data_IF_438654460218
#
_entry.id   IF_438654460218
#
_cell.length_a   1.000
_cell.length_b   1.000
_cell.length_c   1.000
_cell.angle_alpha   90.00
_cell.angle_beta   90.00
_cell.angle_gamma   90.00
#
_symmetry.space_group_name_H-M   'P 1'
#
loop_
_entity.id
_entity.type
_entity.pdbx_description
1 polymer ?
#
# COMPACT_ATOMS: atom_id res chain seq x y z
N UNK A 1 -40.43 -12.04 2.19
CA UNK A 1 -40.34 -12.65 2.78
C UNK A 1 -38.66 -13.43 4.08
N UNK A 2 -37.87 -13.42 2.80
CA UNK A 2 -35.93 -13.87 3.40
C UNK A 2 -35.77 -12.30 4.23
N UNK A 3 -35.78 -10.99 4.02
CA UNK A 3 -35.13 -10.45 4.48
C UNK A 3 -36.08 -10.16 6.11
N UNK A 4 -37.16 -10.69 6.41
CA UNK A 4 -37.70 -10.56 7.40
C UNK A 4 -36.70 -11.71 8.55
N UNK A 5 -36.82 -12.54 7.93
CA UNK A 5 -36.23 -13.65 9.02
C UNK A 5 -34.76 -13.60 9.42
N UNK A 6 -33.52 -13.06 9.16
CA UNK A 6 -32.54 -12.81 8.99
C UNK A 6 -32.60 -11.51 10.28
N UNK A 7 -33.93 -10.23 10.05
CA UNK A 7 -33.94 -9.01 11.14
C UNK A 7 -34.33 -9.79 12.21
N UNK A 8 -35.14 -10.84 12.39
CA UNK A 8 -35.54 -11.82 13.65
C UNK A 8 -34.40 -12.21 14.41
N UNK A 9 -33.86 -13.09 13.49
CA UNK A 9 -32.36 -13.53 14.56
C UNK A 9 -31.58 -12.72 14.57
N UNK A 10 -30.70 -12.14 13.86
CA UNK A 10 -30.03 -10.64 14.46
C UNK A 10 -30.24 -10.06 16.25
N UNK A 11 -31.85 -9.99 15.92
CA UNK A 11 -32.29 -9.22 17.30
C UNK A 11 -32.43 -10.00 17.97
N UNK A 12 -32.35 -12.00 18.42
CA UNK A 12 -32.30 -12.82 19.20
C UNK A 12 -30.65 -13.02 19.29
N UNK A 13 -30.16 -12.81 18.74
CA UNK A 13 -28.38 -12.68 19.11
C UNK A 13 -27.79 -11.49 20.02
N UNK A 14 -28.18 -10.55 20.33
CA UNK A 14 -27.77 -9.61 20.80
C UNK A 14 -26.61 -8.44 20.70
N UNK A 15 -26.50 -8.20 19.21
CA UNK A 15 -25.27 -7.83 19.01
C UNK A 15 -25.77 -5.96 18.68
N UNK A 16 -26.18 -5.42 19.53
CA UNK A 16 -26.06 -4.15 19.39
C UNK A 16 -24.86 -3.38 18.61
N UNK A 17 -24.80 -3.30 17.47
CA UNK A 17 -24.04 -2.62 16.37
C UNK A 17 -23.83 -0.69 16.99
N UNK A 18 -23.41 -0.60 18.14
CA UNK A 18 -22.84 1.14 18.28
C UNK A 18 -21.85 1.41 17.22
N UNK A 19 -21.63 2.00 16.62
CA UNK A 19 -20.58 3.02 16.02
C UNK A 19 -21.23 4.40 15.25
N UNK A 20 -20.44 5.04 15.67
CA UNK A 20 -19.27 6.56 15.05
C UNK A 20 -20.47 7.93 15.51
N UNK A 21 -19.09 8.66 16.19
CA UNK A 21 -19.41 10.13 16.21
C UNK A 21 -20.43 11.26 16.72
N UNK A 22 -20.40 12.21 17.52
CA UNK A 22 -18.75 12.79 17.40
C UNK A 22 -18.38 13.93 18.76
N UNK A 23 -17.39 14.41 18.71
CA UNK A 23 -16.44 15.24 19.58
C UNK A 23 -17.12 16.41 20.21
N UNK A 24 -17.29 17.10 21.33
CA UNK A 24 -17.01 18.61 21.31
C UNK A 24 -17.32 19.09 22.79
N UNK A 25 -16.32 19.31 23.68
CA UNK A 25 -16.34 20.28 24.51
C UNK A 25 -16.96 20.20 25.90
N UNK A 26 -16.54 19.91 26.86
CA UNK A 26 -15.87 20.66 28.03
C UNK A 26 -16.75 22.10 28.51
N UNK A 27 -16.37 22.20 30.15
CA UNK A 27 -17.34 21.98 30.60
C UNK A 27 -17.78 23.25 31.76
N UNK A 28 -18.51 23.50 32.36
CA UNK A 28 -18.06 23.32 33.93
C UNK A 28 -19.32 25.14 34.07
N UNK A 29 -19.84 25.18 35.64
CA UNK A 29 -20.67 26.42 35.90
C UNK A 29 -22.19 25.57 36.96
N UNK A 30 -21.76 25.54 38.14
CA UNK A 30 -22.59 26.15 39.16
C UNK A 30 -24.18 25.92 39.00
N UNK A 31 -25.22 25.84 39.95
CA UNK A 31 -24.58 25.61 41.81
C UNK A 31 -26.08 25.02 42.17
N UNK A 32 -25.90 24.17 43.14
CA UNK A 32 -26.80 24.02 44.21
C UNK A 32 -28.22 24.62 44.23
N UNK A 33 -29.22 23.80 44.82
CA UNK A 33 -29.62 23.29 46.20
C UNK A 33 -30.96 22.64 46.10
N UNK A 34 -30.66 21.47 46.86
CA UNK A 34 -32.09 20.63 47.57
C UNK A 34 -31.81 19.38 47.61
N UNK A 35 -31.90 19.01 49.44
CA UNK A 35 -31.93 18.41 50.08
C UNK A 35 -32.90 17.00 49.92
N UNK A 36 -32.42 15.96 50.48
CA UNK A 36 -33.50 15.03 50.74
C UNK A 36 -32.73 13.28 50.85
N UNK A 37 -31.82 13.16 51.65
CA UNK A 37 -31.83 11.60 52.52
C UNK A 37 -32.38 10.29 51.83
N UNK A 38 -31.80 9.06 51.12
CA UNK A 38 -32.05 8.38 51.36
C UNK A 38 -32.95 7.48 51.81
N UNK A 39 -33.31 6.44 51.47
CA UNK A 39 -34.15 5.17 51.34
C UNK A 39 -34.77 4.78 49.91
N UNK A 40 -34.10 3.82 49.73
CA UNK A 40 -34.30 2.31 49.64
C UNK A 40 -34.83 1.97 48.19
N UNK A 41 -34.51 0.33 48.13
CA UNK A 41 -34.30 -0.52 46.73
C UNK A 41 -35.79 -0.27 46.12
N UNK A 42 -35.84 -0.19 44.58
CA UNK A 42 -36.94 -0.37 44.22
C UNK A 42 -37.31 -0.70 42.61
N UNK A 43 -37.04 -1.83 42.22
CA UNK A 43 -37.91 -2.30 40.84
C UNK A 43 -37.68 -1.35 39.66
N UNK A 44 -36.44 -2.23 38.49
CA UNK A 44 -36.58 -3.46 37.95
C UNK A 44 -37.98 -3.35 36.88
N UNK A 45 -37.72 -2.78 35.36
CA UNK A 45 -38.76 -2.55 34.53
C UNK A 45 -38.67 -4.24 34.14
N UNK A 46 -39.86 -5.31 34.43
CA UNK A 46 -40.07 -6.36 34.38
C UNK A 46 -40.38 -6.94 32.76
N UNK A 47 -39.66 -7.50 32.23
CA UNK A 47 -40.13 -7.54 30.76
C UNK A 47 -40.55 -8.91 30.77
N UNK A 48 -42.19 -8.43 30.99
CA UNK A 48 -43.17 -9.86 31.36
C UNK A 48 -42.96 -10.55 30.21
N UNK A 49 -42.67 -11.67 30.94
CA UNK A 49 -42.43 -12.94 29.95
C UNK A 49 -44.27 -13.31 29.51
N UNK A 50 -44.49 -13.77 28.31
CA UNK A 50 -45.11 -14.69 27.44
C UNK A 50 -45.72 -15.44 28.24
N UNK A 51 -45.53 -15.97 29.00
CA UNK A 51 -45.56 -16.83 30.07
C UNK A 51 -46.45 -16.52 31.55
N UNK A 52 -45.26 -14.91 31.70
CA UNK A 52 -46.40 -14.19 33.05
C UNK A 52 -47.70 -13.61 32.60
N UNK A 53 -47.63 -13.50 31.48
CA UNK A 53 -48.91 -12.56 30.41
C UNK A 53 -49.74 -13.78 30.36
N UNK A 54 -49.50 -14.96 30.25
CA UNK A 54 -50.69 -15.91 30.55
C UNK A 54 -51.15 -16.28 31.88
N UNK A 55 -50.13 -16.60 32.65
CA UNK A 55 -50.65 -16.52 34.20
C UNK A 55 -51.07 -16.06 34.93
N UNK A 56 -51.15 -14.16 34.32
CA UNK A 56 -51.99 -13.14 34.99
C UNK A 56 -53.32 -13.11 34.39
N UNK A 57 -53.50 -13.49 33.00
CA UNK A 57 -54.78 -14.08 32.29
C UNK A 57 -55.73 -15.02 32.99
N UNK A 58 -55.30 -15.94 33.65
CA UNK A 58 -55.46 -17.03 33.92
C UNK A 58 -55.85 -16.70 35.51
N UNK A 59 -55.14 -15.81 36.12
CA UNK A 59 -55.59 -14.98 37.60
C UNK A 59 -56.71 -14.45 37.48
N UNK A 60 -56.87 -13.74 36.33
CA UNK A 60 -57.91 -12.65 36.17
C UNK A 60 -59.22 -13.68 35.45
N UNK A 61 -59.33 -14.16 35.05
CA UNK A 61 -60.20 -15.65 34.42
C UNK A 61 -60.69 -16.18 35.43
N UNK A 62 -60.28 -16.59 36.82
CA UNK A 62 -60.30 -17.18 38.14
C UNK A 62 -61.04 -15.79 38.71
N UNK A 63 -60.72 -15.13 38.91
CA UNK A 63 -61.27 -13.78 39.54
C UNK A 63 -62.97 -13.72 38.82
N UNK A 64 -62.88 -13.57 37.51
CA UNK A 64 -63.73 -13.30 36.60
C UNK A 64 -65.08 -13.96 36.77
N UNK A 65 -64.56 -15.87 37.06
CA UNK A 65 -65.55 -16.78 37.47
C UNK A 65 -65.89 -16.59 39.11
N UNK A 66 -65.57 -16.58 39.82
CA UNK A 66 -65.48 -15.93 41.24
C UNK A 66 -66.46 -14.68 41.16
N UNK A 67 -66.31 -13.88 40.37
CA UNK A 67 -67.54 -12.56 40.55
C UNK A 67 -68.65 -13.44 40.06
N UNK A 68 -68.49 -14.15 39.27
CA UNK A 68 -70.18 -14.81 38.44
C UNK A 68 -70.66 -15.64 39.82
N UNK A 69 -69.65 -16.30 40.55
CA UNK A 69 -70.12 -17.67 41.01
C UNK A 69 -70.98 -16.72 42.32
N UNK A 70 -70.20 -15.46 43.01
CA UNK A 70 -70.96 -14.73 44.01
C UNK A 70 -71.96 -13.65 43.32
N UNK A 71 -72.68 -13.58 42.02
CA UNK A 71 -73.24 -12.93 41.43
C UNK A 71 -73.29 -11.65 41.69
N UNK A 72 -71.97 -11.04 41.75
CA UNK A 72 -71.50 -9.80 41.35
C UNK A 72 -71.38 -8.80 40.40
N UNK A 73 -72.37 -7.89 40.42
CA UNK A 73 -72.60 -7.35 39.29
C UNK A 73 -71.26 -6.82 38.67
N UNK A 74 -70.96 -7.07 37.65
CA UNK A 74 -69.74 -7.07 36.47
C UNK A 74 -70.43 -5.79 35.32
N UNK A 75 -69.42 -5.11 34.87
CA UNK A 75 -69.94 -4.24 33.62
C UNK A 75 -69.50 -5.04 32.26
N UNK A 76 -70.73 -4.79 31.29
CA UNK A 76 -71.07 -5.74 30.43
C UNK A 76 -69.34 -5.30 29.51
N UNK A 77 -69.23 -3.64 29.71
CA UNK A 77 -67.53 -3.49 29.15
C UNK A 77 -66.61 -4.08 29.93
N UNK A 78 -66.33 -4.38 30.64
CA UNK A 78 -65.23 -5.38 31.60
C UNK A 78 -65.37 -6.86 31.03
N UNK A 79 -66.22 -7.30 30.82
CA UNK A 79 -66.62 -8.87 30.38
C UNK A 79 -65.97 -8.99 29.12
N UNK A 80 -66.13 -7.63 28.07
CA UNK A 80 -65.68 -7.98 26.66
C UNK A 80 -64.33 -7.72 26.46
N UNK A 81 -63.81 -6.98 27.36
CA UNK A 81 -62.53 -6.36 27.44
C UNK A 81 -61.70 -7.58 27.67
N UNK A 82 -62.04 -8.59 28.54
CA UNK A 82 -61.11 -9.73 29.14
C UNK A 82 -61.58 -10.26 28.42
N UNK A 83 -62.50 -10.64 27.52
CA UNK A 83 -62.73 -11.42 26.04
C UNK A 83 -61.73 -11.51 25.38
N UNK A 84 -62.11 -10.15 25.20
CA UNK A 84 -61.06 -9.35 23.92
C UNK A 84 -59.72 -9.52 24.50
N UNK A 85 -59.31 -9.83 25.31
CA UNK A 85 -57.81 -9.82 25.23
C UNK A 85 -57.38 -11.65 25.75
N UNK A 86 -58.20 -12.21 26.11
CA UNK A 86 -58.09 -13.84 26.44
C UNK A 86 -58.14 -14.17 24.53
N UNK A 87 -58.60 -13.94 23.93
CA UNK A 87 -58.94 -14.37 22.12
C UNK A 87 -57.17 -13.76 21.66
N UNK A 88 -56.82 -12.42 22.01
CA UNK A 88 -55.89 -11.68 21.36
C UNK A 88 -54.39 -12.68 22.02
N UNK A 89 -54.61 -12.90 23.12
CA UNK A 89 -53.68 -13.77 23.66
C UNK A 89 -53.44 -15.42 23.35
N UNK A 90 -54.93 -15.66 23.14
CA UNK A 90 -54.46 -17.48 22.23
C UNK A 90 -54.46 -17.17 21.07
N UNK A 91 -54.75 -16.28 19.95
CA UNK A 91 -54.05 -16.05 19.06
C UNK A 91 -52.46 -15.68 18.40
N UNK A 92 -52.12 -14.69 19.28
CA UNK A 92 -50.89 -15.09 19.83
C UNK A 92 -49.72 -16.11 19.91
N UNK A 93 -50.19 -16.79 21.14
CA UNK A 93 -49.94 -18.16 21.10
C UNK A 93 -49.85 -19.45 19.98
N UNK A 94 -50.92 -19.11 19.35
CA UNK A 94 -50.99 -20.17 17.83
C UNK A 94 -50.37 -19.30 17.37
N UNK A 95 -50.21 -18.87 16.83
CA UNK A 95 -48.88 -17.87 15.86
C UNK A 95 -47.45 -18.32 15.92
N UNK A 96 -47.31 -18.25 17.80
CA UNK A 96 -45.92 -18.09 17.99
C UNK A 96 -45.89 -19.79 18.20
N UNK A 97 -46.19 -20.75 17.90
CA UNK A 97 -46.50 -21.83 18.00
C UNK A 97 -46.48 -22.61 16.99
N UNK A 98 -47.25 -22.13 15.96
CA UNK A 98 -46.82 -22.38 14.70
C UNK A 98 -45.71 -22.00 14.09
N UNK A 99 -45.25 -20.47 14.68
CA UNK A 99 -43.77 -19.96 13.88
C UNK A 99 -42.16 -21.27 14.84
N UNK A 100 -42.79 -21.26 16.03
CA UNK A 100 -42.16 -22.53 16.00
C UNK A 100 -41.94 -23.53 15.82
N UNK A 101 -43.16 -24.24 15.71
CA UNK A 101 -43.10 -25.50 14.99
C UNK A 101 -42.51 -25.75 13.79
N UNK A 102 -42.34 -24.86 12.79
CA UNK A 102 -41.97 -24.61 11.22
C UNK A 102 -40.19 -24.10 11.20
N UNK A 103 -39.99 -23.22 12.31
CA UNK A 103 -38.88 -23.04 13.00
C UNK A 103 -37.66 -23.79 12.67
N UNK A 104 -37.46 -25.11 13.11
CA UNK A 104 -36.48 -26.15 13.33
C UNK A 104 -36.58 -26.60 11.48
N UNK A 105 -38.18 -26.96 10.96
CA UNK A 105 -37.79 -27.72 9.70
C UNK A 105 -37.28 -26.50 8.86
N UNK A 106 -37.50 -25.02 8.89
CA UNK A 106 -37.08 -24.19 7.82
C UNK A 106 -35.29 -24.06 8.05
N UNK A 107 -34.79 -24.11 9.36
CA UNK A 107 -33.52 -23.79 9.65
C UNK A 107 -32.93 -25.24 9.25
N UNK A 108 -33.27 -26.41 9.26
CA UNK A 108 -32.84 -27.78 8.84
C UNK A 108 -32.73 -27.48 7.17
N UNK A 109 -33.73 -27.16 6.79
CA UNK A 109 -34.16 -26.88 4.82
C UNK A 109 -33.10 -25.99 4.82
N UNK A 110 -32.96 -24.79 5.23
CA UNK A 110 -31.73 -23.53 4.92
C UNK A 110 -30.26 -24.72 5.09
N UNK A 111 -29.78 -24.83 6.46
CA UNK A 111 -28.63 -25.87 6.63
C UNK A 111 -28.80 -26.68 5.37
N UNK A 112 -29.59 -27.54 4.87
CA UNK A 112 -29.46 -28.39 3.41
C UNK A 112 -28.72 -27.62 2.45
N UNK A 113 -29.31 -26.60 1.77
CA UNK A 113 -29.54 -25.27 0.91
C UNK A 113 -27.89 -24.96 1.32
N UNK A 114 -27.85 -24.63 2.05
CA UNK A 114 -26.20 -23.85 2.40
C UNK A 114 -25.06 -25.18 2.15
N UNK A 115 -25.05 -25.84 2.48
CA UNK A 115 -24.32 -26.88 2.42
C UNK A 115 -24.16 -27.68 0.97
N UNK A 116 -25.05 -27.18 -0.15
CA UNK A 116 -25.30 -26.98 -1.18
C UNK A 116 -24.44 -26.14 -2.33
N UNK A 117 -24.83 -25.13 -1.38
CA UNK A 117 -23.87 -23.69 -1.77
C UNK A 117 -22.17 -23.68 -1.85
N UNK A 118 -21.95 -24.65 -0.47
CA UNK A 118 -20.17 -24.40 -0.26
C UNK A 118 -19.56 -25.11 -1.21
N UNK A 119 -19.61 -26.49 -1.61
CA UNK A 119 -19.46 -27.17 -2.69
C UNK A 119 -19.43 -26.26 -4.07
N UNK A 120 -20.45 -25.67 -4.56
CA UNK A 120 -20.89 -24.85 -5.67
C UNK A 120 -19.47 -23.58 -5.86
N UNK A 121 -19.75 -23.22 -4.81
CA UNK A 121 -18.89 -21.92 -4.41
C UNK A 121 -16.82 -22.28 -4.34
N UNK A 122 -16.45 -23.97 -3.99
CA UNK A 122 -15.79 -24.21 -4.22
C UNK A 122 -15.17 -24.71 -5.38
N UNK A 123 -16.49 -24.79 -6.20
CA UNK A 123 -16.22 -25.64 -7.69
C UNK A 123 -15.68 -24.45 -8.41
N UNK A 124 -16.07 -23.10 -8.38
CA UNK A 124 -16.22 -21.99 -8.59
C UNK A 124 -14.83 -21.55 -8.21
N UNK A 125 -14.15 -21.65 -7.24
CA UNK A 125 -12.96 -21.11 -6.39
C UNK A 125 -12.01 -21.60 -7.59
N UNK A 126 -12.37 -23.19 -7.86
CA UNK A 126 -11.20 -24.35 -8.50
C UNK A 126 -10.87 -23.96 -10.06
N UNK A 127 -12.25 -23.70 -10.63
CA UNK A 127 -12.46 -22.58 -11.63
C UNK A 127 -11.28 -21.32 -11.79
N UNK A 128 -11.34 -20.71 -10.65
CA UNK A 128 -10.99 -19.21 -10.92
C UNK A 128 -9.50 -19.44 -10.84
N UNK A 129 -8.60 -20.58 -10.09
CA UNK A 129 -7.14 -20.88 -10.21
C UNK A 129 -6.84 -21.69 -11.40
N UNK A 130 -7.66 -22.32 -12.02
CA UNK A 130 -7.47 -23.19 -12.95
C UNK A 130 -7.14 -22.19 -14.74
N UNK A 131 -8.37 -20.59 -14.50
CA UNK A 131 -8.00 -19.72 -15.41
C UNK A 131 -6.82 -18.87 -14.75
N UNK A 132 -6.54 -19.01 -13.73
CA UNK A 132 -5.15 -18.01 -13.46
C UNK A 132 -3.63 -18.88 -14.04
N UNK A 133 -4.24 -19.95 -13.89
CA UNK A 133 -3.09 -21.18 -14.51
C UNK A 133 -2.91 -21.49 -15.76
N UNK A 134 -4.31 -20.75 -16.91
CA UNK A 134 -4.34 -20.85 -17.88
C UNK A 134 -2.36 -20.73 -19.01
N UNK A 135 -1.97 -21.27 -20.04
CA UNK A 135 -0.87 -21.03 -20.41
C UNK A 135 -1.01 -19.37 -21.04
N UNK A 136 -1.89 -19.23 -21.73
CA UNK A 136 -2.40 -17.69 -21.80
C UNK A 136 -1.78 -16.57 -20.84
N UNK A 137 -2.15 -16.89 -19.72
CA UNK A 137 -1.37 -15.78 -18.46
C UNK A 137 0.19 -15.95 -18.54
N UNK A 138 0.53 -16.84 -19.09
CA UNK A 138 2.38 -17.20 -18.99
C UNK A 138 2.52 -17.15 -20.32
N UNK A 139 1.85 -16.52 -21.23
CA UNK A 139 1.98 -17.31 -23.11
C UNK A 139 3.09 -15.27 -22.91
N UNK A 140 4.33 -15.68 -23.42
CA UNK A 140 5.43 -14.76 -23.78
C UNK A 140 4.66 -14.02 -25.23
N UNK A 141 4.25 -14.40 -25.86
CA UNK A 141 4.02 -13.79 -26.85
C UNK A 141 2.86 -12.68 -26.63
N UNK A 142 1.71 -12.80 -26.35
CA UNK A 142 1.07 -12.01 -25.29
C UNK A 142 1.76 -10.67 -24.31
N UNK A 143 2.77 -11.45 -23.91
CA UNK A 143 3.63 -9.97 -23.25
C UNK A 143 4.51 -9.14 -23.88
N UNK A 144 4.61 -9.52 -25.16
CA UNK A 144 5.04 -8.95 -26.20
C UNK A 144 4.71 -7.57 -27.29
N UNK A 145 3.46 -8.20 -27.49
CA UNK A 145 1.96 -7.10 -27.85
C UNK A 145 1.46 -6.22 -27.12
N UNK A 146 1.32 -4.99 -27.64
CA UNK A 146 0.24 -4.03 -26.94
C UNK A 146 -1.07 -4.78 -26.18
N UNK A 147 -1.42 -5.30 -27.38
CA UNK A 147 -2.95 -5.66 -27.86
C UNK A 147 -3.11 -7.14 -26.78
N UNK A 148 -2.05 -7.95 -27.41
CA UNK A 148 -2.15 -9.15 -25.83
C UNK A 148 -2.25 -8.56 -24.31
N UNK A 149 -1.15 -7.94 -24.02
CA UNK A 149 -1.44 -7.48 -22.89
C UNK A 149 -2.62 -6.61 -22.55
N UNK A 150 -3.04 -6.08 -23.43
CA UNK A 150 -4.85 -5.20 -23.13
C UNK A 150 -5.52 -6.81 -22.98
N UNK A 151 -5.22 -7.37 -24.24
CA UNK A 151 -6.61 -8.49 -23.92
C UNK A 151 -6.54 -9.14 -22.36
N UNK A 152 -4.86 -9.20 -22.25
CA UNK A 152 -4.80 -10.08 -20.86
C UNK A 152 -5.10 -9.59 -19.13
N UNK A 153 -4.72 -7.97 -19.57
CA UNK A 153 -5.66 -7.14 -18.37
C UNK A 153 -7.03 -7.02 -18.47
N UNK A 154 -7.86 -7.24 -19.37
CA UNK A 154 -9.25 -7.20 -19.44
C UNK A 154 -10.05 -8.75 -18.89
N UNK A 155 -9.31 -9.45 -19.43
CA UNK A 155 -9.64 -9.99 -18.76
C UNK A 155 -9.52 -11.22 -17.22
N UNK A 156 -8.11 -10.42 -16.94
CA UNK A 156 -7.72 -10.46 -15.22
C UNK A 156 -8.69 -9.37 -14.35
N UNK A 157 -9.13 -8.39 -15.49
CA UNK A 157 -10.27 -7.52 -14.84
C UNK A 157 -11.83 -8.47 -14.63
N UNK A 158 -11.67 -9.18 -15.59
CA UNK A 158 -13.31 -10.01 -15.25
C UNK A 158 -12.92 -11.21 -13.84
N UNK A 159 -11.44 -11.57 -13.74
CA UNK A 159 -11.56 -12.65 -13.04
C UNK A 159 -11.30 -12.10 -11.35
N UNK A 160 -10.74 -10.94 -11.66
CA UNK A 160 -10.73 -10.19 -10.59
C UNK A 160 -12.32 -9.67 -9.81
N UNK A 161 -13.71 -9.31 -10.55
CA UNK A 161 -14.54 -8.67 -10.67
C UNK A 161 -15.51 -10.25 -9.91
N UNK A 162 -14.90 -11.15 -10.28
CA UNK A 162 -15.78 -12.95 -9.94
C UNK A 162 -15.22 -13.13 -8.89
N UNK A 163 -13.81 -12.36 -8.04
CA UNK A 163 -13.51 -13.37 -6.86
C UNK A 163 -13.52 -12.57 -6.30
N UNK A 164 -13.81 -11.34 -6.52
CA UNK A 164 -14.86 -10.23 -5.57
C UNK A 164 -15.62 -10.26 -5.19
N UNK A 165 -16.23 -10.97 -6.08
CA UNK A 165 -18.19 -11.28 -5.97
C UNK A 165 -17.88 -12.79 -4.94
N UNK A 166 -17.47 -13.89 -5.45
CA UNK A 166 -16.81 -14.55 -4.61
C UNK A 166 -16.95 -14.53 -3.36
N UNK A 167 -15.79 -13.28 -2.92
CA UNK A 167 -15.70 -13.08 -1.42
C UNK A 167 -16.81 -12.54 -0.82
N UNK A 168 -17.17 -12.06 -1.40
CA UNK A 168 -19.16 -11.24 -1.22
C UNK A 168 -20.16 -12.60 -0.59
N UNK A 169 -19.91 -13.21 -1.36
CA UNK A 169 -20.65 -14.88 -1.43
C UNK A 169 -20.02 -15.76 0.19
N UNK A 170 -18.33 -15.39 -0.03
CA UNK A 170 -18.22 -16.06 1.25
C UNK A 170 -18.37 -15.86 2.39
N UNK A 171 -17.87 -14.61 2.96
CA UNK A 171 -18.84 -13.56 3.98
C UNK A 171 -20.27 -13.88 4.72
N UNK A 172 -20.95 -13.67 3.42
CA UNK A 172 -22.34 -14.20 3.42
C UNK A 172 -22.87 -15.51 4.04
N UNK A 173 -22.00 -16.25 3.64
CA UNK A 173 -22.03 -17.66 4.16
C UNK A 173 -21.47 -17.64 5.45
N UNK A 174 -20.76 -17.41 5.97
CA UNK A 174 -20.09 -16.96 7.44
C UNK A 174 -21.18 -16.39 8.14
N UNK A 175 -21.45 -15.35 7.71
CA UNK A 175 -22.85 -14.80 8.57
C UNK A 175 -24.09 -15.72 9.02
N UNK A 176 -24.17 -16.25 7.95
CA UNK A 176 -25.40 -17.30 8.12
C UNK A 176 -25.24 -18.19 9.03
N UNK A 177 -23.74 -19.19 8.91
CA UNK A 177 -23.27 -19.69 9.48
C UNK A 177 -23.45 -19.29 10.98
N UNK A 178 -22.93 -18.71 11.05
CA UNK A 178 -22.87 -17.96 12.73
C UNK A 178 -24.17 -17.17 13.05
N UNK A 179 -24.99 -16.91 12.62
CA UNK A 179 -26.35 -16.50 12.80
C UNK A 179 -27.37 -18.01 13.00
N UNK A 180 -26.69 -19.22 12.67
CA UNK A 180 -27.50 -20.26 12.64
C UNK A 180 -26.66 -21.23 14.04
N UNK A 181 -25.65 -20.73 14.59
CA UNK A 181 -24.89 -21.11 15.26
C UNK A 181 -24.16 -22.49 15.01
N UNK A 182 -23.92 -22.95 14.03
CA UNK A 182 -22.94 -23.94 12.92
C UNK A 182 -21.85 -23.42 12.83
N UNK A 183 -20.56 -24.81 13.19
CA UNK A 183 -19.37 -23.97 12.61
C UNK A 183 -19.34 -23.69 11.51
N UNK A 184 -18.54 -22.10 11.51
CA UNK A 184 -17.88 -21.43 10.31
C UNK A 184 -17.03 -21.92 9.29
N UNK A 185 -17.33 -21.84 8.24
CA UNK A 185 -16.49 -22.73 7.18
C UNK A 185 -15.25 -21.35 6.92
N UNK A 186 -14.16 -22.04 7.34
CA UNK A 186 -12.82 -21.13 7.00
C UNK A 186 -12.55 -20.86 5.09
N UNK A 187 -12.94 -20.10 4.19
CA UNK A 187 -12.81 -20.31 3.35
C UNK A 187 -11.33 -19.40 2.80
N UNK A 188 -9.96 -20.55 3.09
CA UNK A 188 -8.82 -20.43 2.81
C UNK A 188 -8.51 -20.23 1.67
N UNK A 189 -9.42 -21.14 0.56
CA UNK A 189 -9.14 -21.51 -0.95
C UNK A 189 -9.49 -19.85 -1.39
N UNK A 190 -10.25 -19.11 -0.81
CA UNK A 190 -10.93 -18.14 -1.38
C UNK A 190 -10.35 -16.43 -0.99
N UNK A 191 -9.08 -16.32 0.27
CA UNK A 191 -8.16 -15.81 0.31
C UNK A 191 -6.74 -16.47 -0.78
N UNK A 192 -6.64 -17.66 -0.73
CA UNK A 192 -5.48 -17.78 -1.66
C UNK A 192 -5.31 -17.45 -2.85
N UNK A 193 -6.63 -18.08 -3.64
CA UNK A 193 -6.88 -17.04 -4.81
C UNK A 193 -7.18 -15.60 -4.77
N UNK A 194 -7.54 -14.70 -4.27
CA UNK A 194 -7.44 -13.07 -4.13
C UNK A 194 -5.76 -13.13 -4.42
N UNK A 195 -4.99 -13.56 -3.52
CA UNK A 195 -3.87 -13.37 -3.44
C UNK A 195 -2.82 -13.80 -4.71
N UNK A 196 -3.24 -14.97 -5.30
CA UNK A 196 -2.85 -15.36 -6.29
C UNK A 196 -3.52 -14.44 -7.95
N UNK A 197 -4.55 -14.20 -8.19
CA UNK A 197 -5.79 -12.90 -8.67
C UNK A 197 -4.37 -11.18 -8.60
N UNK A 198 -4.25 -11.27 -7.30
CA UNK A 198 -3.23 -9.77 -7.50
C UNK A 198 -2.20 -9.61 -7.44
N UNK A 199 -1.30 -10.43 -7.36
CA UNK A 199 -0.36 -11.55 -7.83
C UNK A 199 -0.30 -10.78 -9.52
N UNK A 200 -0.84 -11.70 -10.14
CA UNK A 200 -0.97 -12.01 -11.22
C UNK A 200 -1.22 -10.61 -12.07
N UNK A 201 -2.84 -9.51 -11.83
CA UNK A 201 -2.36 -8.64 -11.44
C UNK A 201 -1.46 -7.93 -11.83
N UNK A 202 -0.75 -7.33 -11.02
CA UNK A 202 0.41 -6.47 -10.69
C UNK A 202 1.23 -7.02 -11.27
N UNK A 203 1.96 -8.21 -11.79
CA UNK A 203 2.69 -8.40 -12.46
C UNK A 203 2.66 -7.49 -14.15
N UNK A 204 0.77 -8.29 -14.78
CA UNK A 204 0.97 -7.74 -15.75
C UNK A 204 0.57 -6.21 -16.51
N UNK A 205 -0.21 -5.79 -14.79
CA UNK A 205 0.30 -3.75 -15.27
C UNK A 205 1.33 -3.56 -15.30
N UNK A 206 1.93 -3.69 -14.12
CA UNK A 206 3.66 -3.16 -14.13
C UNK A 206 4.09 -3.80 -15.32
N UNK A 207 4.36 -4.36 -16.28
CA UNK A 207 4.57 -4.90 -17.72
C UNK A 207 3.94 -3.88 -18.46
N UNK A 208 2.68 -3.65 -18.62
CA UNK A 208 2.42 -3.04 -19.46
C UNK A 208 2.71 -1.10 -19.03
N UNK A 209 3.06 -0.77 -17.89
CA UNK A 209 2.99 0.39 -17.54
C UNK A 209 5.09 0.11 -17.57
N UNK A 210 5.54 -0.73 -17.47
CA UNK A 210 7.22 -0.59 -17.98
C UNK A 210 7.55 -0.49 -19.07
N UNK A 211 6.68 -0.89 -20.31
CA UNK A 211 6.99 -1.01 -21.70
C UNK A 211 6.46 0.34 -22.16
N UNK A 212 5.61 0.98 -21.71
CA UNK A 212 5.14 2.82 -21.81
C UNK A 212 6.02 3.64 -21.17
N UNK A 213 6.56 3.11 -20.35
CA UNK A 213 7.76 4.51 -19.49
C UNK A 213 9.16 4.07 -19.61
N UNK A 214 9.64 2.72 -19.91
CA UNK A 214 10.68 2.69 -21.36
C UNK A 214 11.02 3.11 -22.17
N UNK A 215 9.47 2.98 -22.96
CA UNK A 215 9.77 3.63 -24.31
C UNK A 215 9.66 4.81 -24.51
N UNK A 216 9.15 5.78 -23.33
CA UNK A 216 9.43 7.34 -22.86
C UNK A 216 10.64 7.08 -22.27
N UNK A 217 11.44 6.56 -22.19
CA UNK A 217 12.75 7.02 -21.25
C UNK A 217 13.80 6.73 -22.30
N UNK A 218 13.60 5.90 -23.49
CA UNK A 218 14.54 5.36 -24.47
C UNK A 218 14.40 6.71 -24.96
N UNK A 219 13.48 7.70 -25.63
CA UNK A 219 13.00 9.12 -26.40
C UNK A 219 13.89 9.94 -25.72
N UNK A 220 13.98 10.11 -24.25
CA UNK A 220 14.38 11.57 -24.06
C UNK A 220 16.17 11.82 -24.20
N UNK A 221 15.83 13.16 -24.68
CA UNK A 221 17.47 13.47 -25.13
C UNK A 221 18.21 13.45 -23.65
N UNK A 222 19.35 13.10 -24.12
CA UNK A 222 20.43 12.94 -23.61
C UNK A 222 20.89 13.33 -22.27
N UNK A 223 20.95 14.65 -22.85
CA UNK A 223 21.06 16.07 -21.89
C UNK A 223 20.51 16.43 -20.82
N UNK A 224 19.09 15.84 -20.66
CA UNK A 224 17.99 15.94 -19.82
C UNK A 224 17.44 14.89 -18.76
N UNK A 225 17.84 13.34 -19.47
CA UNK A 225 17.69 12.81 -18.42
C UNK A 225 18.73 12.59 -16.97
N UNK A 226 17.21 12.38 -16.14
CA UNK A 226 17.25 12.41 -14.38
C UNK A 226 17.49 10.78 -14.49
N UNK A 227 18.88 10.38 -14.09
CA UNK A 227 19.13 9.39 -13.85
C UNK A 227 18.95 8.80 -12.43
N UNK A 228 18.88 9.58 -11.57
CA UNK A 228 18.29 9.19 -10.25
C UNK A 228 17.08 8.93 -9.86
N UNK A 229 16.06 9.30 -10.84
CA UNK A 229 14.65 9.64 -11.04
C UNK A 229 14.14 7.74 -11.62
N UNK A 230 15.39 7.48 -12.41
CA UNK A 230 14.86 6.81 -13.54
C UNK A 230 15.45 5.48 -12.51
N UNK A 231 16.44 5.61 -11.96
CA UNK A 231 17.03 4.58 -10.81
C UNK A 231 16.04 3.89 -9.73
N UNK A 232 15.24 5.28 -9.15
CA UNK A 232 14.12 5.08 -8.55
C UNK A 232 12.93 4.50 -8.57
N UNK A 233 12.88 4.58 -10.04
CA UNK A 233 11.66 3.76 -10.58
C UNK A 233 11.60 2.44 -10.68
N UNK A 234 13.03 2.62 -11.27
CA UNK A 234 13.43 1.07 -12.12
C UNK A 234 13.82 0.00 -10.82
N UNK A 235 13.90 0.82 -9.70
CA UNK A 235 13.86 -0.10 -7.85
C UNK A 235 12.48 -0.67 -7.89
N UNK A 236 11.08 0.05 -7.87
CA UNK A 236 10.17 0.03 -7.76
C UNK A 236 9.60 -1.27 -8.65
N UNK A 237 10.14 -1.20 -10.06
CA UNK A 237 9.76 -2.37 -11.00
C UNK A 237 10.54 -3.34 -10.55
N UNK A 238 11.66 -3.47 -10.18
CA UNK A 238 12.23 -4.75 -10.30
C UNK A 238 11.85 -5.28 -8.76
N UNK A 239 11.61 -4.45 -7.37
CA UNK A 239 11.00 -5.35 -6.22
C UNK A 239 9.42 -5.79 -6.96
N UNK A 240 8.92 -5.53 -8.05
CA UNK A 240 7.97 -5.93 -8.36
C UNK A 240 7.73 -7.41 -8.85
N UNK A 241 9.33 -7.29 -9.92
CA UNK A 241 9.26 -8.56 -10.72
C UNK A 241 9.97 -9.35 -9.77
N UNK A 242 10.56 -9.09 -8.54
CA UNK A 242 11.19 -10.30 -8.11
C UNK A 242 9.72 -10.79 -6.76
N UNK A 243 8.90 -10.17 -6.55
CA UNK A 243 7.74 -10.80 -6.09
C UNK A 243 7.29 -11.28 -6.75
N UNK A 244 6.69 -11.24 -8.19
CA UNK A 244 6.31 -11.91 -8.98
C UNK A 244 6.65 -13.47 -9.64
N UNK A 245 8.32 -13.39 -9.46
CA UNK A 245 9.50 -14.62 -9.56
C UNK A 245 8.90 -14.97 -8.63
N UNK A 246 8.81 -14.94 -7.52
CA UNK A 246 8.63 -15.46 -6.44
C UNK A 246 6.83 -16.29 -5.67
N UNK A 247 5.80 -15.31 -6.23
CA UNK A 247 4.67 -15.96 -6.39
C UNK A 247 4.16 -16.93 -7.54
N UNK A 248 4.82 -16.56 -8.64
CA UNK A 248 4.77 -17.45 -9.58
C UNK A 248 5.51 -17.89 -10.44
N UNK A 249 6.68 -18.96 -9.62
CA UNK A 249 7.52 -19.38 -9.71
C UNK A 249 8.04 -20.46 -11.38
N UNK A 250 6.84 -20.44 -11.49
CA UNK A 250 6.44 -20.90 -13.03
C UNK A 250 6.15 -20.34 -14.21
N UNK A 251 6.19 -19.03 -14.08
CA UNK A 251 5.71 -18.27 -15.19
C UNK A 251 6.71 -17.30 -16.19
N UNK A 252 6.66 -17.86 -17.22
CA UNK A 252 7.51 -17.62 -18.01
C UNK A 252 7.34 -16.20 -18.70
N UNK A 253 6.52 -15.14 -18.48
CA UNK A 253 6.18 -13.64 -17.78
C UNK A 253 6.77 -12.97 -17.34
N UNK A 254 6.93 -13.96 -16.06
CA UNK A 254 7.88 -13.10 -14.62
C UNK A 254 8.97 -13.47 -14.90
N UNK A 255 9.84 -14.35 -15.33
CA UNK A 255 11.39 -14.21 -16.17
C UNK A 255 11.30 -13.47 -16.83
N UNK A 256 10.91 -13.18 -18.26
CA UNK A 256 11.09 -12.31 -18.64
C UNK A 256 10.71 -10.92 -18.32
N UNK A 257 9.77 -10.31 -17.84
CA UNK A 257 9.83 -9.31 -17.12
C UNK A 257 11.18 -8.90 -16.45
N UNK A 258 11.45 -10.01 -15.23
CA UNK A 258 12.67 -9.66 -14.18
C UNK A 258 14.05 -9.13 -15.08
N UNK A 259 14.17 -10.34 -16.46
CA UNK A 259 15.20 -10.24 -17.28
C UNK A 259 15.19 -8.74 -18.04
N UNK A 260 14.11 -7.84 -18.34
CA UNK A 260 13.87 -6.34 -18.81
C UNK A 260 14.14 -5.97 -18.33
N UNK A 261 13.77 -5.51 -16.71
CA UNK A 261 14.14 -4.85 -15.56
C UNK A 261 15.51 -4.52 -15.33
N UNK A 262 16.11 -5.85 -15.49
CA UNK A 262 17.49 -5.51 -15.02
C UNK A 262 18.92 -5.58 -15.57
N UNK A 263 18.05 -5.75 -17.45
CA UNK A 263 19.13 -5.40 -18.67
C UNK A 263 19.26 -4.11 -18.54
N UNK A 264 17.75 -3.33 -17.94
CA UNK A 264 17.79 -1.88 -18.03
C UNK A 264 18.30 -1.24 -16.59
N UNK A 265 18.43 -2.00 -15.90
CA UNK A 265 19.06 -1.46 -14.61
C UNK A 265 20.36 -1.73 -14.56
N UNK A 266 20.77 -2.43 -15.28
CA UNK A 266 22.72 -2.55 -15.92
C UNK A 266 22.79 -1.72 -16.46
N UNK A 267 22.53 -1.11 -17.49
CA UNK A 267 22.45 0.32 -18.31
C UNK A 267 22.63 1.54 -17.76
N UNK A 268 21.85 1.73 -16.40
CA UNK A 268 21.77 2.60 -15.98
C UNK A 268 23.22 3.65 -15.25
N UNK A 269 23.90 2.57 -14.46
CA UNK A 269 25.62 3.31 -13.99
C UNK A 269 26.16 3.67 -15.57
N UNK A 270 26.19 3.24 -16.38
CA UNK A 270 27.07 3.97 -18.14
C UNK A 270 26.81 5.17 -18.38
N UNK A 271 25.27 5.59 -17.81
CA UNK A 271 24.32 6.44 -18.47
C UNK A 271 24.81 7.45 -17.73
N UNK A 272 24.89 7.07 -15.93
CA UNK A 272 25.51 7.84 -14.86
C UNK A 272 26.80 8.68 -15.51
N UNK A 273 27.57 7.32 -15.31
CA UNK A 273 29.21 7.56 -15.70
C UNK A 273 29.57 8.54 -17.04
N UNK A 274 28.56 8.25 -18.03
CA UNK A 274 28.79 9.54 -19.26
C UNK A 274 27.99 11.19 -18.81
N UNK A 275 27.26 10.86 -18.07
CA UNK A 275 26.84 12.28 -17.35
C UNK A 275 27.34 13.09 -16.44
N UNK A 276 28.88 12.56 -16.05
CA UNK A 276 29.62 12.97 -14.87
C UNK A 276 30.02 13.99 -15.87
N UNK A 277 29.74 15.78 -15.06
CA UNK A 277 30.11 16.84 -15.71
C UNK A 277 31.83 16.85 -15.46
N UNK A 278 32.63 15.74 -14.44
CA UNK A 278 33.79 15.53 -14.24
C UNK A 278 34.88 15.66 -15.43
N UNK A 279 33.89 14.78 -16.32
CA UNK A 279 34.34 14.73 -17.57
C UNK A 279 34.54 16.00 -18.61
N UNK A 280 35.96 15.77 -19.25
CA UNK A 280 36.53 16.91 -20.11
C UNK A 280 36.83 16.31 -20.97
N UNK A 281 37.25 17.23 -22.42
CA UNK A 281 37.84 17.10 -24.07
C UNK A 281 38.32 15.69 -23.91
N UNK A 282 39.71 15.26 -23.28
CA UNK A 282 40.33 14.60 -23.26
C UNK A 282 39.71 13.36 -22.99
N UNK A 283 38.55 13.16 -21.54
CA UNK A 283 38.13 11.80 -21.59
C UNK A 283 37.44 11.54 -22.57
N UNK A 284 36.85 12.63 -23.28
CA UNK A 284 35.51 12.14 -24.12
C UNK A 284 36.04 11.71 -25.44
N UNK A 285 37.64 12.02 -26.08
CA UNK A 285 38.30 11.41 -27.00
C UNK A 285 38.38 9.79 -26.59
N UNK A 286 38.95 9.40 -25.53
CA UNK A 286 39.25 8.63 -24.82
C UNK A 286 37.88 7.27 -25.05
N UNK A 287 37.19 7.87 -23.97
CA UNK A 287 35.25 7.33 -24.68
C UNK A 287 34.90 6.90 -26.09
N UNK A 288 35.35 8.24 -27.16
CA UNK A 288 34.44 7.78 -28.58
C UNK A 288 35.31 6.57 -28.77
N UNK A 289 37.16 6.87 -28.51
CA UNK A 289 37.87 5.96 -29.00
C UNK A 289 37.53 4.08 -28.84
N UNK A 290 37.34 3.70 -27.53
CA UNK A 290 36.53 3.19 -26.94
C UNK A 290 35.07 2.17 -27.66
N UNK A 291 34.38 3.50 -27.82
CA UNK A 291 32.75 3.27 -28.56
C UNK A 291 32.71 2.92 -29.97
N UNK A 292 34.36 4.19 -30.72
CA UNK A 292 34.28 4.05 -32.25
C UNK A 292 33.34 5.14 -32.53
N UNK A 293 32.95 5.33 -32.13
CA UNK A 293 31.84 6.71 -32.72
C UNK A 293 32.09 7.78 -31.49
N UNK A 294 31.85 8.89 -32.31
CA UNK A 294 32.06 10.52 -31.90
C UNK A 294 30.53 10.64 -31.15
N UNK A 295 30.20 10.82 -29.80
CA UNK A 295 29.33 11.33 -28.91
C UNK A 295 29.03 12.57 -28.98
N UNK A 296 28.10 13.56 -29.53
CA UNK A 296 27.95 14.58 -29.52
C UNK A 296 26.82 14.73 -28.55
N UNK A 297 26.78 15.46 -26.92
CA UNK A 297 25.98 15.21 -26.35
C UNK A 297 25.08 16.41 -26.24
N UNK A 298 25.85 17.08 -27.44
CA UNK A 298 24.31 18.53 -27.41
C UNK A 298 23.42 18.32 -28.44
N UNK A 299 23.79 17.35 -29.48
CA UNK A 299 23.01 16.63 -30.16
C UNK A 299 21.59 16.45 -29.35
N UNK A 300 20.43 17.36 -30.49
CA UNK A 300 19.35 16.87 -29.99
C UNK A 300 18.73 15.64 -30.58
N UNK A 301 19.64 14.89 -31.61
CA UNK A 301 19.45 13.10 -31.73
C UNK A 301 19.95 12.35 -31.08
N UNK A 302 21.10 12.13 -29.71
CA UNK A 302 21.72 11.53 -29.06
C UNK A 302 20.15 11.31 -28.20
N UNK A 303 19.62 10.77 -28.35
CA UNK A 303 18.61 9.66 -27.42
C UNK A 303 19.34 8.49 -26.47
N UNK A 304 18.61 8.28 -25.28
CA UNK A 304 18.97 7.24 -24.44
C UNK A 304 18.64 5.85 -25.27
N UNK A 305 18.14 6.16 -25.97
CA UNK A 305 17.68 4.75 -26.67
C UNK A 305 18.68 4.19 -27.98
N UNK A 306 19.04 5.48 -28.26
CA UNK A 306 20.52 5.48 -29.91
C UNK A 306 21.73 5.26 -28.57
N UNK A 307 22.00 5.56 -27.65
CA UNK A 307 22.78 5.45 -26.77
C UNK A 307 23.15 3.96 -26.79
N UNK A 308 21.81 3.44 -26.12
CA UNK A 308 21.56 2.29 -25.57
C UNK A 308 21.88 0.92 -27.54
N UNK A 309 21.50 1.58 -28.13
CA UNK A 309 22.11 0.50 -29.45
C UNK A 309 22.84 0.74 -30.25
N UNK A 310 23.94 1.56 -29.87
CA UNK A 310 25.22 1.72 -30.21
C UNK A 310 25.97 0.85 -29.29
N UNK A 311 25.62 -0.03 -28.39
CA UNK A 311 25.77 -1.40 -27.43
C UNK A 311 26.76 -0.76 -26.81
N UNK A 312 26.87 0.60 -25.81
CA UNK A 312 27.34 1.11 -24.87
C UNK A 312 27.53 -0.33 -23.27
N UNK A 313 26.60 -0.80 -23.37
CA UNK A 313 26.81 -1.97 -22.47
C UNK A 313 27.58 -2.91 -22.72
N UNK A 314 28.23 -3.05 -23.58
CA UNK A 314 29.50 -4.22 -23.88
C UNK A 314 30.97 -3.30 -23.33
N UNK A 315 31.10 -2.14 -23.31
CA UNK A 315 32.18 -1.41 -22.68
C UNK A 315 31.82 -0.17 -21.56
N UNK A 316 30.92 -0.80 -20.88
CA UNK A 316 30.34 -0.69 -19.35
C UNK A 316 31.29 -0.22 -18.18
N UNK A 317 32.29 -1.60 -18.21
CA UNK A 317 33.61 -1.51 -17.07
C UNK A 317 34.54 -0.29 -17.78
N UNK A 318 34.73 -0.01 -18.56
CA UNK A 318 36.02 1.15 -19.32
C UNK A 318 35.43 2.66 -18.83
N UNK A 319 34.54 2.92 -19.89
CA UNK A 319 33.57 4.10 -19.59
C UNK A 319 33.42 4.65 -18.26
N UNK A 320 33.29 3.25 -16.98
CA UNK A 320 32.74 3.51 -15.67
C UNK A 320 34.01 3.98 -14.89
N UNK A 321 35.90 3.29 -15.53
CA UNK A 321 36.46 3.40 -15.35
C UNK A 321 37.17 5.27 -15.39
N UNK A 322 37.26 5.62 -16.74
CA UNK A 322 37.45 6.73 -17.21
C UNK A 322 36.54 8.06 -16.38
N UNK A 323 35.22 7.80 -16.29
CA UNK A 323 34.06 8.67 -15.60
C UNK A 323 34.70 8.67 -13.83
N UNK A 324 35.28 7.39 -13.39
CA UNK A 324 35.60 7.57 -12.29
C UNK A 324 36.86 8.16 -11.75
N UNK A 325 37.70 7.88 -13.29
CA UNK A 325 39.33 8.91 -12.87
C UNK A 325 38.74 10.05 -13.02
N UNK A 326 38.23 10.35 -13.94
CA UNK A 326 37.70 11.91 -14.46
C UNK A 326 37.24 12.59 -12.90
N UNK A 327 36.38 11.76 -12.34
CA UNK A 327 35.90 12.26 -10.74
C UNK A 327 36.86 12.45 -9.89
N UNK A 328 37.34 11.66 -9.69
CA UNK A 328 39.30 11.84 -8.72
C UNK A 328 39.57 13.37 -9.45
N UNK A 329 40.19 13.47 -10.28
CA UNK A 329 40.83 14.38 -10.97
C UNK A 329 40.09 15.54 -10.62
N UNK A 330 38.82 15.67 -11.11
CA UNK A 330 38.05 16.78 -10.87
C UNK A 330 38.30 17.25 -8.79
N UNK A 331 38.51 16.41 -8.12
CA UNK A 331 37.74 16.53 -6.87
C UNK A 331 39.41 16.88 -6.43
N UNK A 332 40.57 16.36 -6.91
CA UNK A 332 41.98 16.94 -6.38
C UNK A 332 41.74 18.61 -7.38
N UNK A 333 41.58 18.81 -8.30
CA UNK A 333 41.38 20.22 -8.85
C UNK A 333 40.58 21.09 -8.28
N UNK A 334 39.51 20.29 -7.47
CA UNK A 334 38.88 21.33 -6.18
C UNK A 334 39.88 21.83 -5.21
N UNK A 335 40.86 20.56 -4.76
CA UNK A 335 41.13 20.84 -3.28
C UNK A 335 42.39 21.92 -3.99
N UNK A 336 43.01 22.13 -5.02
CA UNK A 336 43.73 22.91 -5.19
C UNK A 336 43.26 24.20 -5.45
N UNK A 337 42.14 24.32 -6.30
CA UNK A 337 41.73 25.42 -5.78
C UNK A 337 41.37 25.96 -4.54
N UNK A 338 40.90 25.60 -4.10
CA UNK A 338 40.91 25.76 -2.58
C UNK A 338 41.82 26.13 -1.85
N UNK A 339 42.94 25.51 -2.33
CA UNK A 339 44.56 25.86 -2.07
C UNK A 339 44.53 27.31 -2.85
N UNK A 340 44.36 27.55 -3.69
CA UNK A 340 44.27 28.73 -4.95
C UNK A 340 43.68 30.29 -4.16
N UNK A 341 42.59 29.97 -3.73
CA UNK A 341 41.75 30.69 -3.25
C UNK A 341 42.20 31.08 -1.55
N UNK A 342 42.72 30.54 -0.92
CA UNK A 342 42.95 31.02 0.22
C UNK A 342 43.94 31.59 0.30
N UNK A 343 45.34 31.71 -0.97
CA UNK A 343 46.48 31.97 -0.97
C UNK A 343 46.13 33.99 -1.47
N UNK A 344 44.89 33.83 -2.42
CA UNK A 344 44.11 34.83 -3.23
C UNK A 344 43.76 35.97 -2.21
N UNK A 345 42.97 35.11 -1.37
CA UNK A 345 42.32 35.96 0.07
C UNK A 345 43.40 36.27 1.04
N UNK A 346 44.64 35.93 1.24
CA UNK A 346 45.65 36.11 1.95
C UNK A 346 46.27 37.27 2.10
N UNK A 347 45.66 38.32 3.26
CA UNK A 347 46.46 39.62 3.47
C UNK A 347 47.59 39.71 4.81
N UNK A 348 48.90 39.98 4.27
CA UNK A 348 49.68 40.69 5.46
C UNK A 348 49.20 41.69 6.22
N UNK A 349 49.35 41.36 7.24
CA UNK A 349 48.53 42.53 8.56
C UNK A 349 50.08 43.19 8.64
N UNK A 350 49.99 44.84 8.46
CA UNK A 350 51.09 45.61 8.81
C UNK A 350 50.07 46.77 9.65
N UNK A 351 51.34 46.91 11.10
CA UNK A 351 51.21 47.44 12.02
C UNK A 351 52.04 48.87 12.12
N UNK A 352 51.53 50.03 12.34
CA UNK A 352 52.54 51.20 12.35
C UNK A 352 53.52 50.41 13.36
N UNK A 353 54.69 51.40 13.12
CA UNK A 353 56.00 50.75 14.14
C UNK A 353 55.81 52.14 15.41
N UNK A 354 55.61 52.18 16.72
CA UNK A 354 55.12 52.88 17.32
C UNK A 354 54.13 54.00 17.12
N UNK A 355 54.90 55.15 17.03
CA UNK A 355 53.76 56.67 16.78
C UNK A 355 54.54 57.13 15.30
N UNK A 356 55.10 56.77 15.00
CA UNK A 356 55.29 57.31 13.45
C UNK A 356 54.27 56.56 12.17
N UNK A 357 53.73 56.83 11.53
CA UNK A 357 52.41 57.12 10.70
C UNK A 357 53.06 56.71 9.06
N UNK A 358 54.18 56.99 8.69
CA UNK A 358 55.35 56.72 8.30
C UNK A 358 56.28 55.21 8.16
N UNK A 359 56.25 54.35 8.75
CA UNK A 359 57.05 53.13 9.27
C UNK A 359 55.78 51.76 9.73
N UNK A 360 55.89 51.18 8.57
CA UNK A 360 55.03 49.48 8.80
C UNK A 360 55.73 48.50 9.76
N UNK A 361 55.59 47.42 10.44
CA UNK A 361 56.10 46.22 10.47
C UNK A 361 54.73 45.33 10.42
N UNK A 362 55.49 44.41 10.40
CA UNK A 362 54.67 43.17 10.11
C UNK A 362 54.09 42.57 11.26
N UNK A 363 52.54 42.74 11.22
CA UNK A 363 52.59 41.69 12.15
C UNK A 363 52.00 40.71 12.44
N UNK A 364 51.21 40.12 13.28
CA UNK A 364 51.19 38.55 13.51
C UNK A 364 51.24 37.29 12.14
N UNK A 365 52.00 36.38 11.84
CA UNK A 365 52.06 35.91 10.76
C UNK A 365 51.80 34.64 11.10
N UNK A 366 50.94 34.21 12.45
CA UNK A 366 50.57 33.06 12.69
C UNK A 366 49.06 32.41 11.58
N UNK A 367 48.44 33.00 11.10
CA UNK A 367 47.20 32.87 10.19
C UNK A 367 47.85 32.59 8.88
N UNK A 368 49.29 33.32 8.39
CA UNK A 368 49.79 32.91 7.06
C UNK A 368 50.53 31.62 7.42
N UNK A 369 51.20 30.97 8.42
CA UNK A 369 51.86 29.86 8.69
C UNK A 369 51.29 28.92 8.88
N UNK A 370 49.55 29.23 9.25
CA UNK A 370 48.86 27.96 9.60
C UNK A 370 48.38 27.76 7.97
N UNK A 371 47.89 28.39 6.64
CA UNK A 371 47.62 28.79 5.97
C UNK A 371 48.46 27.55 5.29
N UNK A 372 49.98 28.14 5.11
CA UNK A 372 51.04 27.10 4.65
C UNK A 372 51.34 25.49 5.05
N UNK A 373 50.76 25.81 6.22
CA UNK A 373 50.95 23.90 6.95
C UNK A 373 49.84 23.48 6.27
N UNK A 374 48.67 24.07 6.01
CA UNK A 374 47.20 23.00 5.94
C UNK A 374 47.51 23.33 4.53
N UNK A 375 48.31 24.35 3.46
CA UNK A 375 48.59 23.87 2.06
C UNK A 375 49.60 22.86 1.83
N UNK A 376 50.31 23.04 2.79
CA UNK A 376 51.34 21.91 2.16
C UNK A 376 50.68 20.50 2.56
N UNK A 377 50.55 20.30 3.29
CA UNK A 377 49.86 19.20 3.62
C UNK A 377 48.25 18.40 2.62
N UNK A 378 47.74 19.58 2.15
CA UNK A 378 47.01 19.29 1.14
C UNK A 378 47.78 19.34 -0.26
N UNK A 379 48.58 19.49 -0.64
CA UNK A 379 49.50 19.76 -1.82
C UNK A 379 50.61 18.27 -1.75
N UNK A 380 50.80 18.16 -0.61
CA UNK A 380 51.57 16.49 -0.49
C UNK A 380 50.56 15.87 -0.90
N UNK A 381 49.31 15.61 -0.31
CA UNK A 381 48.09 14.85 -0.73
C UNK A 381 48.14 14.86 -1.75
N UNK A 382 47.55 15.63 -2.52
CA UNK A 382 47.24 15.86 -4.45
C UNK A 382 48.70 15.25 -5.14
N UNK A 383 49.82 15.77 -4.61
CA UNK A 383 50.73 14.65 -5.40
C UNK A 383 51.16 13.46 -5.22
N UNK A 384 51.03 13.29 -3.83
CA UNK A 384 50.81 11.50 -3.64
C UNK A 384 49.55 10.49 -4.43
N UNK A 385 48.69 11.26 -5.00
CA UNK A 385 47.78 10.52 -5.97
C UNK A 385 48.05 10.33 -7.49
N UNK A 386 47.52 8.99 -7.76
CA UNK A 386 47.76 8.83 -8.80
C UNK A 386 47.08 9.34 -10.05
N UNK A 387 46.30 10.09 -9.79
CA UNK A 387 45.08 10.79 -10.71
C UNK A 387 45.71 12.27 -10.82
N UNK A 388 47.11 12.75 -10.57
CA UNK A 388 47.55 14.01 -10.45
C UNK A 388 48.15 14.87 -11.69
N UNK A 389 48.04 13.52 -12.73
CA UNK A 389 48.82 13.38 -13.71
C UNK A 389 48.56 15.05 -14.74
N UNK A 390 47.01 15.28 -14.99
CA UNK A 390 46.92 16.62 -15.55
C UNK A 390 47.06 17.60 -14.76
N UNK A 391 47.28 17.92 -13.46
CA UNK A 391 47.15 19.22 -13.16
C UNK A 391 48.67 19.27 -12.21
N UNK A 392 49.34 17.99 -12.23
CA UNK A 392 51.24 18.01 -12.05
C UNK A 392 51.93 19.01 -12.05
N UNK A 393 51.79 19.84 -13.06
CA UNK A 393 52.54 20.86 -13.76
C UNK A 393 52.26 22.18 -12.86
N UNK A 394 50.65 22.77 -12.45
CA UNK A 394 50.44 23.50 -11.37
C UNK A 394 50.88 23.21 -9.80
N UNK A 395 50.58 22.00 -9.48
CA UNK A 395 51.39 21.61 -7.95
C UNK A 395 52.65 21.71 -7.93
N UNK A 396 53.94 21.16 -8.70
CA UNK A 396 55.10 21.40 -8.92
C UNK A 396 55.36 22.93 -9.22
#
# INVERSE_FOLDING_TARGET
EFVHFTTYLGKLAGTDGKDAAASGGSPDGAREEGDGTRVGDGEGEAVISLQAMESRQQDVGDIMDLVKEFNIKTSTKQRTSFMELSQALGSLRNQIEFSQGNTEANINRFIKELGQEIPVMLDCVTKGFDKLRDHKLSDESLASSKEGRQEVLETLERIDQHVAATIVDAQRINDYQEALKIEVTPFEKVDELKVLCGSVSRLWKSLEEWEETSEQWLQWRFGLVDVDKISKEVAVYQKVAMQSMKQLETNAVAAKFTAKVTAFKNTLPVVMALRNSALKERHWEEINEIIGVELDLESDELTLGVLLSMGVDKSMEEIQEISGRAGAEQSLEEMLDKVKRVWEDLELVLNPYKDSKEIFILGSVDDVITALEDSLVNISTISGSRFVGPIRDEVE
#
